data_IF_892865858630
#
_entry.id   IF_892865858630
#
_cell.length_a   1.000
_cell.length_b   1.000
_cell.length_c   1.000
_cell.angle_alpha   90.00
_cell.angle_beta   90.00
_cell.angle_gamma   90.00
#
_symmetry.space_group_name_H-M   'P 1'
#
loop_
_entity.id
_entity.type
_entity.pdbx_description
1 polymer ?
#
# COMPACT_ATOMS: atom_id res chain seq x y z
N UNK A 1 -0.91 10.05 -15.12
CA UNK A 1 -1.02 8.52 -14.51
C UNK A 1 -0.69 8.46 -12.50
N UNK A 2 -0.70 7.64 -12.05
CA UNK A 2 -0.94 7.51 -10.67
C UNK A 2 0.82 7.43 -10.61
N UNK A 3 0.78 6.71 -11.01
CA UNK A 3 2.65 6.65 -10.67
C UNK A 3 3.63 7.94 -11.06
N UNK A 4 3.19 8.69 -12.12
CA UNK A 4 4.04 10.12 -12.03
C UNK A 4 4.10 10.72 -10.65
N UNK A 5 2.61 10.94 -10.06
CA UNK A 5 2.47 11.75 -8.57
C UNK A 5 3.54 11.14 -7.41
N UNK A 6 3.69 9.80 -7.92
CA UNK A 6 4.51 9.56 -6.38
C UNK A 6 6.07 9.74 -7.05
N UNK A 7 6.71 9.42 -8.10
CA UNK A 7 7.61 9.72 -8.36
C UNK A 7 8.33 11.45 -8.75
N UNK A 8 7.33 12.33 -8.61
CA UNK A 8 7.44 14.03 -8.80
C UNK A 8 7.28 14.39 -7.18
N UNK A 9 7.18 13.47 -6.79
CA UNK A 9 6.93 13.95 -4.94
C UNK A 9 7.86 13.61 -4.09
N UNK A 10 8.55 11.78 -5.13
CA UNK A 10 10.03 11.61 -4.31
C UNK A 10 10.93 12.73 -4.55
N UNK A 11 10.98 12.64 -6.00
CA UNK A 11 12.23 14.24 -6.54
C UNK A 11 11.89 15.32 -5.69
N UNK A 12 10.73 16.04 -5.63
CA UNK A 12 10.76 16.66 -4.43
C UNK A 12 10.87 17.20 -2.94
N UNK A 13 10.71 15.59 -2.49
CA UNK A 13 11.36 15.28 -1.28
C UNK A 13 12.91 15.26 -1.20
N UNK A 14 13.92 14.87 -2.67
CA UNK A 14 15.34 14.87 -2.27
C UNK A 14 15.94 16.16 -2.83
N UNK A 15 15.12 17.09 -3.84
CA UNK A 15 15.43 18.25 -3.95
C UNK A 15 15.28 19.59 -2.74
N UNK A 16 14.54 19.09 -2.16
CA UNK A 16 14.44 19.53 -0.43
C UNK A 16 15.23 19.49 0.20
N UNK A 17 15.78 17.53 0.70
CA UNK A 17 16.48 17.59 1.59
C UNK A 17 18.49 16.89 1.08
N UNK A 18 18.61 16.99 -0.31
CA UNK A 18 19.68 16.43 -0.02
C UNK A 18 19.73 17.06 -2.01
N UNK A 19 19.95 18.24 -2.14
CA UNK A 19 19.75 19.09 -3.59
C UNK A 19 21.39 18.30 -4.34
N UNK A 20 22.53 17.96 -3.85
CA UNK A 20 23.49 17.35 -4.55
C UNK A 20 23.33 15.99 -4.84
N UNK A 21 22.62 15.29 -4.04
CA UNK A 21 22.82 13.51 -3.98
C UNK A 21 22.30 12.86 -5.77
N UNK A 22 22.25 12.33 -5.99
CA UNK A 22 21.72 11.71 -7.21
C UNK A 22 20.63 10.72 -6.53
N UNK A 23 19.08 10.83 -7.16
CA UNK A 23 18.18 10.13 -6.89
C UNK A 23 18.40 8.56 -6.11
N UNK A 24 19.20 8.07 -6.52
CA UNK A 24 19.64 6.67 -5.93
C UNK A 24 20.37 6.75 -5.07
N UNK A 25 21.53 7.37 -4.54
CA UNK A 25 22.01 7.84 -3.36
C UNK A 25 20.99 8.43 -2.07
N UNK A 26 20.25 9.25 -2.38
CA UNK A 26 18.71 9.91 -1.88
C UNK A 26 18.20 8.45 -1.33
N UNK A 27 17.36 7.60 -2.33
CA UNK A 27 16.68 6.90 -1.39
C UNK A 27 16.99 6.09 -0.71
N UNK A 28 18.57 5.42 -1.08
CA UNK A 28 18.98 4.00 -0.35
C UNK A 28 19.47 4.70 0.85
N UNK A 29 19.69 5.62 1.38
CA UNK A 29 19.98 6.09 2.76
C UNK A 29 19.37 6.22 3.72
N UNK A 30 17.65 5.89 3.85
CA UNK A 30 17.25 6.03 4.82
C UNK A 30 15.54 4.75 4.56
N UNK A 31 15.35 4.73 5.33
CA UNK A 31 13.71 3.88 4.83
C UNK A 31 12.30 5.19 4.99
N UNK A 32 11.54 5.08 4.18
CA UNK A 32 11.09 6.33 3.89
C UNK A 32 9.15 5.32 4.04
N UNK A 33 8.08 6.35 4.44
CA UNK A 33 6.45 5.75 4.21
C UNK A 33 5.99 6.57 3.31
N UNK A 34 5.65 6.43 1.97
CA UNK A 34 5.33 7.66 1.11
C UNK A 34 3.31 7.33 1.43
N UNK A 35 2.88 7.75 1.54
CA UNK A 35 1.34 7.80 1.94
C UNK A 35 0.44 8.97 1.00
N UNK A 36 -0.56 7.99 0.37
CA UNK A 36 -1.17 8.75 -0.82
C UNK A 36 -2.75 9.41 -0.64
N UNK A 37 -2.42 10.44 0.79
CA UNK A 37 -3.35 10.82 1.69
C UNK A 37 -4.37 11.83 0.36
N UNK A 38 -4.06 12.51 -0.42
CA UNK A 38 -4.64 13.37 -1.60
C UNK A 38 -6.27 12.38 -1.78
N UNK A 39 -6.65 14.13 -2.54
CA UNK A 39 -8.16 13.44 -3.21
C UNK A 39 -9.02 14.21 -3.47
N UNK A 40 -9.93 13.65 -3.56
CA UNK A 40 -11.41 14.59 -3.90
C UNK A 40 -12.56 14.66 -2.62
N UNK A 41 -11.99 13.27 -1.48
CA UNK A 41 -12.99 12.98 -0.67
C UNK A 41 -14.57 12.65 -0.87
N UNK A 42 -15.02 13.01 -2.01
CA UNK A 42 -16.21 12.80 -2.24
C UNK A 42 -17.34 11.84 -1.45
N UNK A 43 -16.68 11.11 -0.71
CA UNK A 43 -17.51 9.87 0.23
C UNK A 43 -17.75 10.23 1.47
N UNK A 44 -16.87 11.16 2.16
CA UNK A 44 -16.79 12.18 3.48
C UNK A 44 -15.78 13.72 3.12
N UNK A 45 -17.00 14.18 2.73
CA UNK A 45 -16.65 15.29 2.15
C UNK A 45 -16.39 16.59 3.44
N UNK A 46 -17.07 15.56 4.89
CA UNK A 46 -16.68 16.66 6.28
C UNK A 46 -15.12 16.74 6.53
N UNK A 47 -14.30 15.41 6.25
CA UNK A 47 -12.67 15.24 5.89
C UNK A 47 -11.96 15.64 4.64
N UNK A 48 -12.53 16.04 3.63
CA UNK A 48 -11.80 16.75 3.06
C UNK A 48 -10.60 17.92 2.78
N UNK A 49 -10.67 18.71 3.88
CA UNK A 49 -9.73 19.98 4.28
C UNK A 49 -8.81 18.73 5.00
N UNK A 50 -9.12 17.90 6.12
CA UNK A 50 -7.77 17.36 6.73
C UNK A 50 -6.74 16.08 6.04
N UNK A 51 -7.58 16.06 5.07
CA UNK A 51 -7.55 14.63 4.11
C UNK A 51 -7.68 13.15 5.22
N UNK A 52 -7.28 11.84 3.97
CA UNK A 52 -7.91 10.80 4.40
C UNK A 52 -7.34 10.39 6.14
N UNK A 53 -5.93 10.42 5.68
CA UNK A 53 -5.18 9.78 6.91
C UNK A 53 -5.22 10.40 8.23
N UNK A 54 -5.74 11.79 8.46
CA UNK A 54 -6.73 12.01 9.41
C UNK A 54 -7.39 12.17 9.40
N UNK A 55 -8.63 10.91 9.47
CA UNK A 55 -10.12 10.83 9.97
C UNK A 55 -10.02 10.12 11.55
N UNK A 56 -10.41 10.61 12.25
CA UNK A 56 -10.97 10.29 13.11
C UNK A 56 -11.32 8.96 13.13
N UNK A 57 -11.00 8.01 14.43
CA UNK A 57 -11.22 6.33 14.15
C UNK A 57 -11.00 6.23 15.89
N UNK A 58 -12.27 6.59 16.26
CA UNK A 58 -12.50 6.59 18.07
C UNK A 58 -12.45 5.01 18.65
N UNK A 59 -11.16 4.49 19.52
CA UNK A 59 -11.14 3.52 19.84
C UNK A 59 -11.14 3.59 21.23
N UNK A 60 -12.16 2.47 21.89
CA UNK A 60 -12.40 2.16 23.58
C UNK A 60 -11.84 1.51 23.98
N UNK A 61 -10.37 1.11 23.80
CA UNK A 61 -9.78 -0.36 24.13
C UNK A 61 -8.38 0.19 24.55
N UNK A 62 -8.18 0.98 26.01
CA UNK A 62 -7.51 1.27 26.81
C UNK A 62 -6.34 0.53 27.04
N UNK A 63 -6.96 -0.26 27.72
CA UNK A 63 -6.08 -1.74 28.05
C UNK A 63 -4.85 -1.76 26.49
N UNK A 64 -5.33 -1.79 25.05
CA UNK A 64 -4.28 -1.94 24.83
C UNK A 64 -3.58 -0.64 23.75
N UNK A 65 -3.87 0.59 24.94
CA UNK A 65 -2.86 1.80 24.52
C UNK A 65 -3.57 2.40 23.72
N UNK A 66 -4.93 1.90 23.19
CA UNK A 66 -5.99 3.03 22.30
C UNK A 66 -6.62 4.32 22.66
N UNK A 67 -6.58 5.42 21.77
CA UNK A 67 -6.89 7.05 22.30
C UNK A 67 -8.44 7.00 21.72
N UNK A 68 -9.32 7.44 22.20
CA UNK A 68 -11.11 8.03 21.88
C UNK A 68 -10.19 9.17 20.46
N UNK A 69 -9.20 9.56 20.20
CA UNK A 69 -8.47 10.95 19.75
C UNK A 69 -7.29 10.04 18.29
N UNK A 70 -7.30 8.95 18.08
CA UNK A 70 -6.68 7.90 17.31
C UNK A 70 -7.03 8.40 15.77
N UNK A 71 -6.16 8.91 15.15
CA UNK A 71 -6.19 9.23 13.52
C UNK A 71 -6.27 7.62 12.81
N UNK A 72 -6.81 7.73 11.39
CA UNK A 72 -6.33 6.28 10.77
C UNK A 72 -4.75 6.47 10.56
N UNK A 73 -3.80 7.35 10.43
CA UNK A 73 -2.87 7.39 10.59
C UNK A 73 -2.22 7.03 11.40
N UNK A 74 -2.47 7.31 12.63
CA UNK A 74 -2.06 6.78 14.39
C UNK A 74 -2.12 4.32 14.19
N UNK A 75 -3.14 4.32 13.46
CA UNK A 75 -3.80 2.44 13.37
C UNK A 75 -2.40 2.10 11.91
N UNK A 76 -2.25 2.87 11.05
CA UNK A 76 -1.06 2.95 9.94
C UNK A 76 0.20 2.04 10.33
N UNK A 77 0.41 3.39 10.69
CA UNK A 77 1.95 3.38 10.30
C UNK A 77 2.57 2.93 11.72
N UNK A 78 2.66 2.12 12.17
CA UNK A 78 3.17 1.00 13.14
C UNK A 78 3.06 -0.53 12.66
N UNK A 79 2.27 -0.62 11.79
CA UNK A 79 2.03 -1.90 11.29
C UNK A 79 3.41 -1.83 9.56
N UNK A 80 3.11 -0.04 9.05
CA UNK A 80 4.13 -0.16 8.27
C UNK A 80 5.30 0.04 8.24
N UNK A 81 5.73 0.46 9.36
CA UNK A 81 7.17 0.75 10.51
C UNK A 81 7.50 -0.89 9.94
N UNK A 82 7.17 -2.03 10.88
CA UNK A 82 7.19 -3.21 10.95
C UNK A 82 7.31 -3.81 9.74
N UNK A 83 6.22 -3.41 8.61
CA UNK A 83 6.89 -4.34 7.41
C UNK A 83 8.30 -3.58 6.92
N UNK A 84 8.54 -2.51 6.58
CA UNK A 84 10.04 -1.38 6.41
C UNK A 84 10.93 -2.54 7.17
N UNK A 85 10.85 -2.40 8.50
CA UNK A 85 11.98 -3.46 9.32
C UNK A 85 12.11 -5.19 8.81
N UNK A 86 11.16 -5.71 8.38
CA UNK A 86 11.11 -6.95 8.21
C UNK A 86 11.67 -6.82 6.42
N UNK A 87 11.75 -6.15 5.79
CA UNK A 87 12.12 -5.95 4.32
C UNK A 87 13.85 -5.68 4.24
N UNK A 88 13.76 -6.72 3.10
CA UNK A 88 15.55 -6.69 3.03
C UNK A 88 16.46 -5.71 2.95
N UNK A 89 16.96 -5.53 3.27
CA UNK A 89 18.18 -4.15 2.95
C UNK A 89 18.18 -3.30 1.92
N UNK A 90 17.84 -3.80 0.50
CA UNK A 90 17.81 -2.79 -0.18
C UNK A 90 16.69 -2.59 -0.71
N UNK A 91 15.06 -2.62 -0.19
CA UNK A 91 13.82 -2.20 0.02
C UNK A 91 13.85 -0.77 1.04
N UNK A 92 13.83 0.33 0.34
CA UNK A 92 14.41 1.45 1.26
C UNK A 92 12.53 2.54 1.47
N UNK A 93 11.79 2.31 0.80
CA UNK A 93 10.52 2.84 0.23
C UNK A 93 8.78 2.02 0.75
N UNK A 94 8.15 2.10 1.38
CA UNK A 94 6.79 1.70 1.79
C UNK A 94 6.11 2.71 0.85
N UNK A 95 4.87 2.44 0.05
CA UNK A 95 4.03 3.52 -0.73
C UNK A 95 2.44 2.63 -0.13
N UNK A 96 1.91 3.42 0.44
CA UNK A 96 0.84 3.34 0.95
C UNK A 96 -0.79 4.45 0.57
N UNK A 97 -2.07 3.57 0.35
CA UNK A 97 -3.37 4.59 0.53
C UNK A 97 -3.17 4.94 1.85
N UNK A 98 -3.88 6.48 1.94
CA UNK A 98 -3.71 6.69 2.60
C UNK A 98 -5.24 7.07 3.82
N UNK A 99 -6.34 6.01 3.05
CA UNK A 99 -7.89 5.43 3.06
C UNK A 99 -7.35 3.79 3.64
N UNK A 100 -6.51 3.35 3.48
CA UNK A 100 -5.92 1.76 3.91
C UNK A 100 -6.15 1.65 5.13
N UNK A 101 -6.73 0.79 5.67
CA UNK A 101 -6.15 -0.04 6.85
C UNK A 101 -6.21 -1.55 7.20
N UNK A 102 -4.89 -1.68 7.35
CA UNK A 102 -4.30 -3.13 7.09
C UNK A 102 -4.32 -3.70 8.90
N UNK A 103 -5.22 -5.05 8.66
CA UNK A 103 -4.96 -5.49 10.04
C UNK A 103 -4.51 -7.00 9.83
N UNK A 104 -3.42 -6.98 10.38
CA UNK A 104 -2.85 -8.72 10.81
C UNK A 104 -2.81 -9.37 12.43
N UNK A 105 -3.56 -10.53 12.00
CA UNK A 105 -3.88 -11.32 12.66
C UNK A 105 -3.48 -12.25 13.41
N UNK A 106 -2.04 -12.25 12.66
CA UNK A 106 -0.92 -13.34 12.65
C UNK A 106 0.44 -12.43 12.74
N UNK A 107 1.37 -12.59 13.45
CA UNK A 107 2.78 -11.90 13.02
C UNK A 107 3.29 -12.09 11.51
N UNK A 108 3.75 -10.83 11.31
CA UNK A 108 4.22 -10.79 10.00
C UNK A 108 5.61 -11.48 10.11
N UNK A 109 5.32 -12.32 8.52
CA UNK A 109 6.47 -13.46 8.54
C UNK A 109 7.11 -12.72 8.19
N UNK A 110 8.84 -13.52 7.72
CA UNK A 110 9.99 -13.07 7.18
C UNK A 110 8.90 -12.81 5.54
N UNK A 111 9.81 -11.46 4.80
CA UNK A 111 8.99 -10.98 3.45
C UNK A 111 10.34 -12.12 1.92
N UNK A 112 9.67 -12.28 1.00
CA UNK A 112 9.95 -12.92 0.24
C UNK A 112 11.75 -11.73 -0.21
N UNK A 113 12.62 -12.14 -1.20
CA UNK A 113 13.44 -11.27 -1.72
C UNK A 113 13.00 -11.29 -2.90
N UNK A 114 13.15 -9.90 -3.13
CA UNK A 114 12.14 -9.33 -4.29
C UNK A 114 12.44 -7.61 -4.25
N UNK A 115 13.00 -7.34 -5.23
CA UNK A 115 12.88 -5.54 -4.96
C UNK A 115 11.82 -5.01 -5.17
N UNK A 116 10.47 -5.79 -5.59
CA UNK A 116 8.73 -4.86 -5.60
C UNK A 116 8.29 -5.96 -4.95
N UNK A 117 7.86 -5.63 -3.09
CA UNK A 117 6.55 -6.91 -2.65
C UNK A 117 5.32 -5.52 -2.97
N UNK A 118 3.91 -6.69 -3.44
CA UNK A 118 3.02 -6.16 -3.37
C UNK A 118 2.10 -7.22 -2.24
N UNK A 119 1.52 -6.11 -1.76
CA UNK A 119 0.52 -7.19 -0.50
C UNK A 119 -1.04 -7.39 -1.58
N UNK A 120 -1.30 -8.35 -2.23
CA UNK A 120 -2.48 -8.73 -2.39
C UNK A 120 -3.38 -9.31 -1.12
N UNK A 121 -4.78 -9.18 -1.46
CA UNK A 121 -5.81 -10.01 -0.74
C UNK A 121 -6.72 -10.95 -1.51
N UNK A 122 -6.53 -12.33 -0.69
CA UNK A 122 -7.66 -13.12 -1.31
C UNK A 122 -9.38 -12.66 -1.61
N UNK A 123 -10.00 -12.11 -2.47
CA UNK A 123 -11.75 -12.35 -2.33
C UNK A 123 -12.44 -12.69 -3.05
N UNK A 124 -13.28 -12.71 -3.20
CA UNK A 124 -14.48 -13.63 -4.29
C UNK A 124 -14.35 -12.17 -5.55
N UNK A 125 -14.87 -13.25 -6.81
CA UNK A 125 -15.16 -12.63 -8.15
C UNK A 125 -15.40 -11.12 -7.97
N UNK A 126 -17.29 -11.00 -7.67
CA UNK A 126 -17.26 -9.94 -7.17
C UNK A 126 -17.21 -8.88 -6.39
N UNK A 127 -16.29 -9.08 -5.68
CA UNK A 127 -15.63 -8.00 -5.08
C UNK A 127 -13.96 -7.70 -6.12
N UNK A 128 -13.74 -8.41 -6.56
CA UNK A 128 -12.17 -8.13 -7.16
C UNK A 128 -12.90 -7.08 -8.67
N UNK A 129 -14.17 -7.08 -9.11
CA UNK A 129 -14.38 -6.64 -10.10
C UNK A 129 -14.35 -4.95 -9.63
N UNK A 130 -14.29 -4.48 -8.40
CA UNK A 130 -14.33 -2.90 -8.09
C UNK A 130 -13.05 -2.99 -7.58
N UNK A 131 -12.11 -3.50 -7.85
CA UNK A 131 -10.96 -2.82 -7.44
C UNK A 131 -9.36 -3.21 -8.73
N UNK A 132 -8.53 -2.62 -8.52
CA UNK A 132 -6.72 -3.22 -8.92
C UNK A 132 -6.61 -4.59 -8.06
N UNK A 133 -5.80 -5.46 -9.36
CA UNK A 133 -6.20 -6.50 -9.15
C UNK A 133 -4.52 -7.18 -9.54
N UNK A 134 -4.12 -7.91 -8.64
CA UNK A 134 -2.78 -9.01 -9.34
C UNK A 134 -3.08 -9.99 -9.53
N UNK A 135 -2.39 -10.60 -10.93
CA UNK A 135 -2.68 -11.75 -12.11
C UNK A 135 -1.51 -12.34 -11.32
N UNK A 136 -1.56 -13.54 -10.83
CA UNK A 136 -0.37 -14.56 -10.53
C UNK A 136 -0.72 -16.22 -10.92
N UNK A 137 0.01 -16.26 -12.29
CA UNK A 137 0.08 -17.32 -12.64
C UNK A 137 0.68 -18.58 -11.57
N UNK A 138 -0.44 -19.53 -12.23
CA UNK A 138 -0.71 -20.82 -11.12
C UNK A 138 0.78 -21.30 -10.65
N UNK A 139 1.39 -21.56 -11.97
CA UNK A 139 2.75 -21.84 -12.08
C UNK A 139 4.17 -21.10 -11.60
N UNK A 140 3.53 -20.22 -11.00
CA UNK A 140 4.48 -19.22 -10.21
C UNK A 140 3.81 -18.40 -9.37
N UNK A 141 3.40 -18.96 -8.00
CA UNK A 141 2.58 -18.10 -7.49
C UNK A 141 3.22 -17.25 -6.48
N UNK A 142 4.07 -17.15 -6.63
CA UNK A 142 4.98 -16.22 -5.69
C UNK A 142 5.27 -14.49 -6.68
N UNK A 143 5.47 -14.94 -7.99
CA UNK A 143 5.39 -13.93 -8.73
C UNK A 143 4.06 -13.02 -9.14
N UNK A 144 3.96 -11.83 -9.52
CA UNK A 144 3.14 -10.94 -10.09
C UNK A 144 3.43 -10.84 -11.75
N UNK A 145 2.19 -11.87 -12.21
CA UNK A 145 2.46 -11.62 -14.03
C UNK A 145 2.08 -10.61 -14.79
N UNK A 146 0.46 -10.03 -13.99
CA UNK A 146 0.09 -8.31 -14.74
C UNK A 146 -0.65 -8.28 -13.69
N UNK A 147 -1.44 -6.56 -14.40
CA UNK A 147 -2.27 -5.95 -13.27
C UNK A 147 -3.63 -5.96 -14.31
N UNK A 148 -4.61 -6.06 -13.47
CA UNK A 148 -5.88 -5.29 -14.28
C UNK A 148 -6.26 -4.66 -13.60
N UNK A 149 -7.32 -3.38 -14.30
CA UNK A 149 -7.94 -2.56 -13.07
C UNK A 149 -9.54 -2.58 -13.56
N UNK A 150 -10.42 -3.47 -12.50
CA UNK A 150 -11.14 -3.61 -12.32
C UNK A 150 -12.20 -4.40 -13.57
N UNK A 151 -11.74 -5.39 -13.64
CA UNK A 151 -12.21 -6.49 -14.64
C UNK A 151 -13.29 -7.05 -14.74
N UNK A 152 -13.92 -7.43 -15.71
CA UNK A 152 -15.19 -8.04 -15.59
C UNK A 152 -15.27 -8.83 -15.11
N UNK A 153 -16.44 -9.78 -14.57
CA UNK A 153 -17.02 -11.45 -14.10
C UNK A 153 -15.99 -12.24 -15.31
N UNK A 154 -16.80 -11.72 -16.80
CA UNK A 154 -16.33 -12.26 -17.64
C UNK A 154 -14.90 -12.42 -17.80
N UNK A 155 -13.99 -11.45 -17.84
CA UNK A 155 -12.36 -11.62 -17.93
C UNK A 155 -12.08 -12.48 -17.41
N UNK A 156 -12.38 -12.04 -15.82
CA UNK A 156 -11.91 -12.76 -14.53
C UNK A 156 -11.85 -14.28 -14.67
N UNK A 157 -13.33 -15.19 -15.39
CA UNK A 157 -13.13 -15.94 -15.51
C UNK A 157 -12.75 -16.92 -16.54
N UNK A 158 -12.02 -16.29 -17.22
CA UNK A 158 -11.41 -16.46 -18.41
C UNK A 158 -10.22 -16.86 -17.86
N UNK A 159 -9.69 -15.79 -16.91
CA UNK A 159 -8.34 -15.76 -16.44
C UNK A 159 -7.92 -16.93 -15.42
N UNK A 160 -8.93 -16.76 -14.63
CA UNK A 160 -8.95 -18.02 -13.53
C UNK A 160 -8.71 -19.22 -13.41
N UNK A 161 -9.01 -19.48 -14.70
CA UNK A 161 -8.56 -21.32 -15.53
C UNK A 161 -6.93 -21.33 -15.37
N UNK A 162 -6.07 -19.97 -15.27
CA UNK A 162 -4.82 -20.71 -15.79
C UNK A 162 -3.80 -19.39 -14.48
N UNK A 163 -4.58 -18.73 -14.06
CA UNK A 163 -3.98 -17.41 -12.99
C UNK A 163 -4.96 -17.27 -11.44
N UNK A 164 -4.17 -17.06 -10.36
CA UNK A 164 -5.00 -16.34 -9.32
C UNK A 164 -5.00 -15.47 -8.97
N UNK A 165 -6.00 -14.74 -8.41
CA UNK A 165 -6.38 -12.94 -8.11
C UNK A 165 -6.32 -12.55 -7.11
N UNK A 166 -5.74 -11.83 -6.93
CA UNK A 166 -5.64 -10.82 -5.37
C UNK A 166 -5.64 -9.69 -5.42
N UNK A 167 -7.40 -9.10 -4.95
CA UNK A 167 -7.00 -7.54 -4.93
C UNK A 167 -5.77 -6.77 -4.42
N UNK A 168 -5.44 -5.74 -4.74
CA UNK A 168 -4.35 -4.96 -4.99
C UNK A 168 -4.78 -4.31 -3.90
N UNK A 169 -3.72 -4.27 -2.09
CA UNK A 169 -4.66 -3.62 -1.00
C UNK A 169 -3.74 -2.54 -1.06
N UNK A 170 -3.48 -1.54 -2.12
CA UNK A 170 -2.68 -0.66 -2.12
C UNK A 170 -1.65 -0.12 -1.27
N UNK A 171 -0.93 -1.49 -0.93
CA UNK A 171 0.71 -1.25 -0.52
C UNK A 171 1.84 -2.13 -0.98
N UNK A 172 2.95 -1.59 -1.16
CA UNK A 172 3.69 -1.88 -1.97
C UNK A 172 5.27 -1.38 -1.27
N UNK A 173 6.34 -2.00 -1.27
CA UNK A 173 7.57 -2.21 -0.98
C UNK A 173 8.49 -1.81 -1.92
N UNK A 174 9.37 -1.23 -1.97
CA UNK A 174 10.52 -1.35 -3.31
C UNK A 174 12.14 -0.30 -2.84
#
# INVERSE_FOLDING_TARGET
>A
GSGGGTVWLLQQCRAAEAPDATFADWLGREKRLLLHAGGQSRRLPAYAASGKSLTPIPVFRWARGQRIDQTLLDLQVPLYEKMLEKASSHIHTLIAGGDVLLRATQPLQELPEADVICYGLWASPEQIAHHGVFMIDRNRPDELDFMLQKPSTEEQAALMQTHMALIDVGVWLL
#
